data_IF_361804431817
#
_entry.id   IF_361804431817
#
_cell.length_a   1.000
_cell.length_b   1.000
_cell.length_c   1.000
_cell.angle_alpha   90.00
_cell.angle_beta   90.00
_cell.angle_gamma   90.00
#
_symmetry.space_group_name_H-M   'P 1'
#
loop_
_entity.id
_entity.type
_entity.pdbx_description
1 polymer ?
#
# COMPACT_ATOMS: atom_id res chain seq x y z
N UNK A 1 28.20 -3.80 -57.27
CA UNK A 1 28.71 -2.71 -56.26
C UNK A 1 27.10 -2.33 -55.90
N UNK A 2 26.22 -1.72 -55.06
CA UNK A 2 25.20 -1.14 -54.19
C UNK A 2 23.95 -1.78 -54.39
N UNK A 3 23.09 -2.11 -53.11
CA UNK A 3 23.13 -1.63 -52.30
C UNK A 3 22.18 -2.73 -51.22
N UNK A 4 22.70 -2.99 -50.09
CA UNK A 4 21.82 -3.73 -49.45
C UNK A 4 20.52 -3.02 -48.94
N UNK A 5 19.78 -3.44 -48.77
CA UNK A 5 18.51 -3.15 -48.02
C UNK A 5 17.46 -4.22 -47.44
N UNK A 6 18.15 -5.18 -46.58
CA UNK A 6 17.20 -6.42 -45.60
C UNK A 6 16.34 -6.17 -44.73
N UNK A 7 15.10 -5.42 -44.85
CA UNK A 7 14.20 -4.26 -44.02
C UNK A 7 14.23 -5.20 -42.23
N UNK A 8 14.58 -6.44 -41.99
CA UNK A 8 14.42 -7.11 -41.07
C UNK A 8 15.63 -6.32 -39.47
N UNK A 9 16.89 -5.56 -40.19
CA UNK A 9 17.38 -5.19 -39.33
C UNK A 9 16.62 -3.74 -38.32
N UNK A 10 15.95 -4.28 -37.73
CA UNK A 10 15.38 -2.98 -36.55
C UNK A 10 15.26 -3.13 -35.44
N UNK A 11 16.45 -3.42 -34.30
CA UNK A 11 16.54 -3.22 -32.47
C UNK A 11 15.87 -2.41 -31.88
N UNK A 12 14.22 -3.34 -32.02
CA UNK A 12 13.05 -2.24 -31.86
C UNK A 12 12.88 -2.48 -30.23
N UNK A 13 13.63 -1.82 -28.87
CA UNK A 13 12.52 -1.72 -28.26
C UNK A 13 12.34 -3.25 -27.15
N UNK A 14 13.49 -3.62 -26.79
CA UNK A 14 12.99 -4.19 -25.30
C UNK A 14 12.05 -3.53 -24.17
N UNK A 15 10.81 -2.66 -24.52
CA UNK A 15 10.74 -1.75 -23.68
C UNK A 15 10.29 -2.88 -22.49
N UNK A 16 11.40 -2.65 -22.08
CA UNK A 16 10.83 -3.19 -20.06
C UNK A 16 10.32 -2.03 -19.53
N UNK A 17 9.26 -1.79 -19.37
CA UNK A 17 8.72 -1.13 -18.78
C UNK A 17 9.27 -0.85 -17.27
N UNK A 18 10.25 0.04 -16.84
CA UNK A 18 10.74 0.51 -16.01
C UNK A 18 9.41 0.88 -15.23
N UNK A 19 9.02 -0.25 -14.23
CA UNK A 19 7.64 -0.29 -13.08
C UNK A 19 8.37 1.39 -12.40
N UNK A 20 8.20 2.20 -12.25
CA UNK A 20 8.18 3.03 -11.66
C UNK A 20 8.39 2.87 -9.91
N UNK A 21 9.28 3.30 -9.37
CA UNK A 21 9.43 2.77 -7.85
C UNK A 21 7.85 2.68 -7.28
N UNK A 22 7.20 1.93 -7.25
CA UNK A 22 5.81 1.85 -6.80
C UNK A 22 6.31 2.61 -5.00
N UNK A 23 5.55 3.72 -5.06
CA UNK A 23 6.04 4.32 -3.33
C UNK A 23 5.28 3.50 -2.87
N UNK A 24 6.85 3.07 -1.78
CA UNK A 24 5.94 2.02 -0.91
C UNK A 24 6.09 2.30 0.16
N UNK A 25 3.90 2.34 0.44
CA UNK A 25 3.27 3.04 1.20
C UNK A 25 3.11 1.72 2.11
N UNK A 26 3.94 2.31 3.34
CA UNK A 26 4.12 1.24 4.72
C UNK A 26 2.76 1.70 5.45
N UNK A 27 1.71 0.85 5.81
CA UNK A 27 0.69 1.17 6.81
C UNK A 27 0.95 -0.07 7.89
N UNK A 28 0.17 0.55 8.69
CA UNK A 28 -0.13 -0.42 9.86
C UNK A 28 -1.80 -1.01 10.29
N UNK A 29 -1.32 -2.02 10.42
CA UNK A 29 -2.94 -3.06 10.35
C UNK A 29 -2.16 -3.83 12.33
N UNK A 30 -3.72 -4.10 12.53
CA UNK A 30 -4.17 -5.21 13.29
C UNK A 30 -4.46 -6.14 12.67
N UNK A 31 -4.32 -7.65 12.92
CA UNK A 31 -5.06 -8.71 12.39
C UNK A 31 -6.63 -9.04 12.19
N UNK A 32 -6.68 -8.46 14.01
CA UNK A 32 -8.46 -8.45 14.29
C UNK A 32 -9.09 -7.00 13.80
N UNK A 33 -8.83 -6.21 13.28
CA UNK A 33 -9.12 -4.80 12.84
C UNK A 33 -9.46 -4.81 11.26
N UNK A 34 -10.45 -3.97 10.83
CA UNK A 34 -10.75 -3.72 9.42
C UNK A 34 -10.71 -3.11 8.70
N UNK A 35 -9.79 -2.41 9.03
CA UNK A 35 -8.74 -1.18 8.57
C UNK A 35 -7.29 -0.97 8.41
N UNK A 36 -6.65 -0.84 7.70
CA UNK A 36 -5.10 -0.36 7.96
C UNK A 36 -4.81 1.94 7.81
N UNK A 37 -4.03 1.41 8.67
CA UNK A 37 -3.61 3.12 9.31
C UNK A 37 -2.30 3.36 8.30
N UNK A 38 -2.04 4.17 8.31
CA UNK A 38 -0.85 5.06 7.79
C UNK A 38 0.35 5.90 8.91
N UNK A 39 -0.45 5.98 10.25
CA UNK A 39 0.19 6.21 11.15
C UNK A 39 0.15 4.72 12.88
N UNK A 40 0.97 4.81 12.85
CA UNK A 40 1.11 3.66 14.28
C UNK A 40 0.30 4.12 15.59
N UNK A 41 0.11 5.39 15.98
CA UNK A 41 0.17 6.65 16.90
C UNK A 41 -1.30 6.63 16.27
N UNK A 42 -2.50 6.55 15.22
CA UNK A 42 -3.93 6.87 15.00
C UNK A 42 -4.73 6.14 16.14
N UNK A 43 -5.28 7.60 17.22
CA UNK A 43 -6.11 7.52 17.76
C UNK A 43 -7.79 6.14 17.74
N UNK A 44 -7.81 5.79 15.99
CA UNK A 44 -8.55 5.02 15.84
C UNK A 44 -7.90 3.46 15.98
N UNK A 45 -6.75 3.49 15.50
CA UNK A 45 -6.32 2.03 15.83
C UNK A 45 -5.87 1.57 17.44
N UNK A 46 -5.50 2.49 17.99
CA UNK A 46 -5.08 2.33 19.28
C UNK A 46 -6.30 2.21 20.22
N UNK A 47 -7.79 3.01 19.57
CA UNK A 47 -9.18 2.58 20.32
C UNK A 47 -9.52 1.41 19.76
N UNK A 48 -9.72 0.61 18.58
CA UNK A 48 -9.59 -0.46 18.30
C UNK A 48 -9.08 -1.63 18.93
N UNK A 49 -8.03 -1.65 19.56
CA UNK A 49 -7.54 -2.42 20.32
C UNK A 49 -7.50 -2.64 21.83
N UNK A 50 -8.03 -1.05 22.10
CA UNK A 50 -8.94 -0.89 23.65
C UNK A 50 -10.17 -1.67 23.44
N UNK A 51 -10.87 -1.33 22.39
CA UNK A 51 -12.08 -2.04 22.72
C UNK A 51 -11.80 -3.64 22.19
N UNK A 52 -10.97 -4.21 21.24
CA UNK A 52 -10.83 -6.12 21.54
C UNK A 52 -10.65 -6.14 22.82
N UNK A 53 -9.70 -5.37 22.96
CA UNK A 53 -9.15 -5.67 24.89
C UNK A 53 -10.49 -5.88 26.02
N UNK A 54 -11.47 -4.76 25.79
CA UNK A 54 -12.78 -4.55 26.48
C UNK A 54 -13.73 -5.75 26.14
N UNK A 55 -13.85 -6.56 25.13
CA UNK A 55 -14.74 -7.46 25.13
C UNK A 55 -14.23 -8.75 25.15
N UNK A 56 -12.97 -8.96 25.41
CA UNK A 56 -12.07 -10.19 25.66
C UNK A 56 -11.82 -10.97 24.30
N UNK A 57 -11.62 -9.82 22.76
CA UNK A 57 -10.88 -10.59 22.16
C UNK A 57 -9.88 -10.76 22.33
N UNK A 58 -9.02 -11.70 21.20
CA UNK A 58 -7.81 -11.81 21.09
C UNK A 58 -7.35 -10.20 20.78
N UNK A 59 -5.84 -10.06 21.19
CA UNK A 59 -5.30 -8.90 20.82
C UNK A 59 -4.21 -9.02 19.79
N UNK A 60 -4.20 -8.45 18.42
CA UNK A 60 -3.45 -8.46 17.93
C UNK A 60 -2.15 -7.37 17.68
N UNK A 61 -0.69 -7.67 17.80
CA UNK A 61 0.19 -6.61 17.84
C UNK A 61 -0.40 -5.83 16.38
N UNK A 62 -0.06 -4.48 16.54
CA UNK A 62 0.02 -3.44 14.60
C UNK A 62 1.36 -3.81 14.63
N UNK A 63 1.40 -4.53 13.08
CA UNK A 63 2.15 -5.27 12.29
C UNK A 63 2.31 -3.97 11.44
N UNK A 64 3.82 -3.24 10.39
CA UNK A 64 3.65 -2.84 9.78
C UNK A 64 4.22 -3.30 8.36
N UNK A 65 2.99 -3.23 6.91
CA UNK A 65 2.74 -3.93 6.21
C UNK A 65 3.05 -3.26 4.92
N UNK A 66 3.09 -3.85 3.86
CA UNK A 66 2.73 -2.82 2.36
C UNK A 66 1.02 -2.80 2.29
N UNK A 67 0.89 -1.37 1.58
CA UNK A 67 -0.58 -0.99 2.08
C UNK A 67 -1.19 -2.32 0.99
N UNK A 68 -0.78 -2.80 -0.34
CA UNK A 68 -0.98 -3.73 -1.22
C UNK A 68 -1.79 -4.56 -0.11
N UNK A 69 -0.49 -5.08 0.43
CA UNK A 69 -0.84 -6.67 1.73
C UNK A 69 -2.01 -6.36 2.33
N UNK A 70 -2.51 -5.21 2.73
CA UNK A 70 -3.66 -4.83 3.36
C UNK A 70 -4.84 -4.94 2.85
N UNK A 71 -4.53 -4.40 1.36
CA UNK A 71 -5.98 -4.49 0.49
C UNK A 71 -6.19 -5.99 0.05
N UNK A 72 -5.37 -6.78 -0.32
CA UNK A 72 -5.62 -7.79 -0.55
C UNK A 72 -5.47 -8.40 0.75
N UNK A 73 -5.66 -8.47 1.94
CA UNK A 73 -6.39 -8.56 3.11
C UNK A 73 -8.15 -8.25 3.74
N UNK A 74 -8.50 -7.24 2.45
CA UNK A 74 -9.90 -6.50 2.80
C UNK A 74 -9.82 -5.59 3.36
N UNK A 75 -8.80 -4.92 3.88
CA UNK A 75 -9.27 -4.31 5.09
C UNK A 75 -8.80 -2.81 4.07
N UNK A 76 -10.04 -2.30 4.84
CA UNK A 76 -10.22 -0.60 4.10
C UNK A 76 -9.37 0.41 4.93
N UNK A 77 -9.40 1.27 3.77
CA UNK A 77 -8.27 3.07 4.18
C UNK A 77 -9.20 3.28 5.48
N UNK A 78 -8.54 4.02 6.68
CA UNK A 78 -8.99 4.41 7.93
C UNK A 78 -8.89 5.78 7.42
N UNK A 79 -9.95 6.07 7.37
CA UNK A 79 -11.11 7.52 7.23
C UNK A 79 -10.52 8.81 7.77
N UNK A 80 -9.94 8.57 9.14
CA UNK A 80 -9.04 9.41 9.55
C UNK A 80 -7.73 9.74 9.31
N UNK A 81 -6.79 8.99 9.68
CA UNK A 81 -5.67 9.18 9.03
C UNK A 81 -5.48 9.63 7.29
N UNK A 82 -6.35 9.01 6.97
CA UNK A 82 -6.05 8.94 5.39
C UNK A 82 -6.85 10.15 4.77
N UNK A 83 -7.66 11.14 5.39
CA UNK A 83 -8.12 12.14 5.32
C UNK A 83 -7.29 13.00 4.99
N UNK A 84 -5.81 12.90 6.00
CA UNK A 84 -5.06 14.26 6.54
C UNK A 84 -4.40 14.64 5.20
N UNK A 85 -4.00 13.25 3.92
CA UNK A 85 -3.15 13.10 3.27
C UNK A 85 -3.46 14.09 1.94
N UNK A 86 -4.81 14.08 1.82
CA UNK A 86 -5.51 14.76 0.68
C UNK A 86 -5.60 16.42 1.04
N UNK A 87 -5.08 16.99 2.41
CA UNK A 87 -5.18 18.08 2.55
C UNK A 87 -4.00 18.78 1.50
N UNK A 88 -2.58 17.90 1.75
CA UNK A 88 -1.05 18.61 1.72
C UNK A 88 -0.90 18.85 0.35
N UNK A 89 -2.07 18.21 -0.38
CA UNK A 89 -1.57 18.47 -2.06
C UNK A 89 -2.61 19.59 -2.80
N UNK A 90 -3.34 20.14 -2.25
CA UNK A 90 -3.80 21.07 -2.65
C UNK A 90 -3.31 22.33 -2.94
#
# INVERSE_FOLDING_TARGET
MTDTDDPWDRPGLIGGAATAPQRVIRVYISKGGSAFHLDAECPWLHKGQSRAARSGLRLHDIESVHREVAEDAGKDECKWCFKDQTRRTS
#
